data_IF_052584589366
#
_entry.id   IF_052584589366
#
_cell.length_a   1.000
_cell.length_b   1.000
_cell.length_c   1.000
_cell.angle_alpha   90.00
_cell.angle_beta   90.00
_cell.angle_gamma   90.00
#
_symmetry.space_group_name_H-M   'P 1'
#
loop_
_entity.id
_entity.type
_entity.pdbx_description
1 polymer ?
#
# COMPACT_ATOMS: atom_id res chain seq x y z
N UNK A 1 0.58 1.65 12.17
CA UNK A 1 0.09 1.54 10.45
C UNK A 1 0.23 -0.02 10.04
N UNK A 2 -0.63 -0.62 9.38
CA UNK A 2 -0.30 -2.28 8.60
C UNK A 2 0.22 -1.28 6.69
N UNK A 3 1.11 -1.75 6.85
CA UNK A 3 1.86 -2.05 5.38
C UNK A 3 2.34 -3.37 4.58
N UNK A 4 1.83 -3.47 3.25
CA UNK A 4 2.60 -4.17 2.33
C UNK A 4 3.17 -4.09 1.26
N UNK A 5 4.38 -4.20 0.86
CA UNK A 5 5.46 -3.72 0.41
C UNK A 5 6.28 -4.50 -0.44
N UNK A 6 6.97 -4.58 -1.77
CA UNK A 6 7.46 -5.35 -2.00
C UNK A 6 8.76 -4.66 -2.66
N UNK A 7 9.70 -5.36 -3.55
CA UNK A 7 11.16 -4.95 -4.23
C UNK A 7 11.86 -3.69 -3.43
N UNK A 8 12.63 -3.04 -3.95
CA UNK A 8 13.95 -2.44 -3.53
C UNK A 8 14.16 -1.07 -4.64
N UNK A 9 14.90 0.17 -4.32
CA UNK A 9 14.87 1.08 -5.20
C UNK A 9 14.14 2.31 -4.48
N UNK A 10 13.37 3.45 -5.63
CA UNK A 10 12.89 4.65 -5.65
C UNK A 10 11.47 4.13 -4.84
N UNK A 11 11.40 4.62 -3.90
CA UNK A 11 10.27 4.36 -2.95
C UNK A 11 8.29 4.73 -3.98
N UNK A 12 7.56 4.04 -4.24
CA UNK A 12 6.35 4.44 -4.30
C UNK A 12 5.31 4.29 -3.52
N UNK A 13 4.24 5.15 -3.39
CA UNK A 13 3.19 4.71 -2.15
C UNK A 13 1.88 4.93 -2.96
N UNK A 14 1.02 3.94 -2.62
CA UNK A 14 0.25 3.62 -3.72
C UNK A 14 -1.21 3.77 -2.28
N UNK A 15 -2.15 4.92 -2.38
CA UNK A 15 -3.10 5.34 -1.57
C UNK A 15 -4.30 4.52 -2.59
N UNK A 16 -5.14 3.54 -1.31
CA UNK A 16 -6.67 3.53 -2.28
C UNK A 16 -7.14 4.65 -1.72
N UNK A 17 -8.38 3.85 -2.89
CA UNK A 17 -9.77 5.01 -2.51
C UNK A 17 -10.91 4.20 -1.78
N UNK A 18 -12.21 4.62 -2.14
CA UNK A 18 -13.31 4.37 -0.74
C UNK A 18 -14.27 3.16 -1.46
N UNK A 19 -14.83 1.94 -0.96
CA UNK A 19 -14.20 1.70 0.28
C UNK A 19 -13.24 0.43 0.24
N UNK A 20 -11.73 0.40 -0.10
CA UNK A 20 -10.57 0.03 -0.47
C UNK A 20 -9.89 -0.73 0.45
N UNK A 21 -8.79 -1.44 0.48
CA UNK A 21 -7.67 -1.81 1.22
C UNK A 21 -6.22 -2.04 0.33
N UNK A 22 -5.08 -1.97 1.00
CA UNK A 22 -3.69 -1.87 0.18
C UNK A 22 -4.25 -3.52 -0.60
N UNK A 23 -4.41 -4.26 -0.66
CA UNK A 23 -4.80 -5.15 -1.62
C UNK A 23 -5.73 -4.91 -2.70
N UNK A 24 -6.09 -3.77 -2.73
CA UNK A 24 -6.34 -3.46 -4.22
C UNK A 24 -4.82 -2.98 -5.42
N UNK A 25 -4.12 -3.35 -4.44
CA UNK A 25 -2.76 -3.16 -5.61
C UNK A 25 -2.28 -3.84 -5.58
N UNK A 26 -2.42 -4.79 -5.51
CA UNK A 26 -1.88 -6.85 -5.26
C UNK A 26 -1.21 -7.07 -7.22
N UNK A 27 -1.67 -6.04 -8.13
CA UNK A 27 -1.19 -6.27 -9.25
C UNK A 27 -0.35 -5.23 -9.64
N UNK A 28 0.06 -4.32 -9.28
CA UNK A 28 0.59 -2.95 -9.46
C UNK A 28 1.93 -3.54 -8.17
N UNK A 29 1.95 -3.69 -7.30
CA UNK A 29 2.80 -4.21 -6.04
C UNK A 29 4.09 -4.94 -7.24
N UNK A 30 3.78 -6.01 -7.15
CA UNK A 30 4.57 -6.85 -8.13
C UNK A 30 5.26 -6.15 -9.61
N UNK A 31 4.48 -5.14 -10.44
CA UNK A 31 5.20 -5.08 -11.63
C UNK A 31 5.73 -3.72 -11.37
N UNK A 32 5.73 -2.80 -10.16
CA UNK A 32 6.30 -1.73 -9.57
C UNK A 32 7.93 -2.08 -9.03
N UNK A 33 7.79 -3.42 -8.29
CA UNK A 33 8.74 -3.99 -7.54
C UNK A 33 9.89 -5.01 -9.34
N UNK A 34 9.09 -5.20 -9.57
CA UNK A 34 10.03 -5.90 -11.51
C UNK A 34 10.25 -4.48 -12.18
N UNK A 35 10.12 -3.48 -11.66
CA UNK A 35 10.27 -2.07 -12.99
C UNK A 35 11.48 -1.38 -11.95
N UNK A 36 11.78 -1.34 -11.19
CA UNK A 36 12.84 -1.54 -9.53
C UNK A 36 12.80 -0.65 -8.90
N UNK A 37 11.54 -0.35 -8.27
CA UNK A 37 10.80 0.42 -7.27
C UNK A 37 10.54 -0.19 -5.92
N UNK A 38 10.68 0.41 -5.18
CA UNK A 38 10.26 -0.19 -4.15
C UNK A 38 8.64 0.15 -3.76
N UNK A 39 7.80 -0.39 -4.12
CA UNK A 39 6.32 -0.27 -4.03
C UNK A 39 6.09 -0.39 -2.52
N UNK A 40 5.25 0.49 -1.88
CA UNK A 40 4.63 0.42 -0.50
C UNK A 40 3.29 1.13 -0.98
N UNK A 41 2.33 -0.07 -0.27
CA UNK A 41 0.98 0.18 0.10
C UNK A 41 0.29 -0.27 1.41
N UNK A 42 0.01 0.78 1.66
CA UNK A 42 -0.58 0.87 3.44
C UNK A 42 -2.28 1.00 3.38
N UNK A 43 -2.78 -0.20 4.62
CA UNK A 43 -3.67 0.18 4.78
C UNK A 43 -4.01 1.95 5.09
N UNK A 44 -4.82 2.63 4.66
CA UNK A 44 -5.15 4.05 5.11
C UNK A 44 -5.77 4.25 6.66
N UNK A 45 -5.78 5.08 7.58
CA UNK A 45 -6.34 5.26 8.56
C UNK A 45 -7.24 5.02 8.72
N UNK A 46 -8.01 4.21 9.31
CA UNK A 46 -9.84 3.76 9.64
C UNK A 46 -9.89 2.48 8.73
N UNK A 47 -8.70 1.71 8.28
CA UNK A 47 -9.07 0.42 6.81
C UNK A 47 -8.01 -0.33 7.33
N UNK A 48 -8.97 -1.27 7.41
CA UNK A 48 -8.10 -2.98 7.32
C UNK A 48 -7.14 -2.60 8.57
N UNK A 49 -6.01 -3.43 8.66
CA UNK A 49 -4.94 -3.49 10.03
C UNK A 49 -4.50 -2.12 10.56
N UNK A 50 -4.89 -0.76 9.91
CA UNK A 50 -4.46 0.26 10.28
C UNK A 50 -5.56 0.86 11.44
N UNK A 51 -5.22 1.14 12.49
CA UNK A 51 -6.08 1.86 13.52
C UNK A 51 -7.10 2.81 13.20
N UNK A 52 -8.14 3.21 13.59
CA UNK A 52 -9.40 3.96 13.36
C UNK A 52 -9.45 5.06 14.78
N UNK A 53 -8.57 5.76 14.97
CA UNK A 53 -8.49 6.76 16.15
C UNK A 53 -10.19 7.34 15.88
N UNK A 54 -10.45 7.90 17.48
CA UNK A 54 -11.98 8.64 16.96
C UNK A 54 -11.29 10.51 16.14
N UNK A 55 -12.61 10.87 15.75
CA UNK A 55 -12.50 12.41 15.31
C UNK A 55 -12.19 13.47 16.11
#
# INVERSE_FOLDING_TARGET
MRVTEQGEGPPVVLCHGFPELAYSWRHQLPALAAAGFRAIAPDQRGYGGTDCPPA
#
